data_IF_399299169757
#
_entry.id   IF_399299169757
#
_cell.length_a   1.000
_cell.length_b   1.000
_cell.length_c   1.000
_cell.angle_alpha   90.00
_cell.angle_beta   90.00
_cell.angle_gamma   90.00
#
_symmetry.space_group_name_H-M   'P 1'
#
loop_
_entity.id
_entity.type
_entity.pdbx_description
1 polymer ?
#
# COMPACT_ATOMS: atom_id res chain seq x y z
N UNK A 1 16.98 12.25 16.13
CA UNK A 1 16.87 12.50 15.02
C UNK A 1 16.16 11.54 14.05
N UNK A 2 14.98 11.53 14.55
CA UNK A 2 13.79 10.83 14.04
C UNK A 2 12.60 11.65 13.20
N UNK A 3 13.00 12.85 12.84
CA UNK A 3 12.45 13.76 11.90
C UNK A 3 12.44 14.00 10.40
N UNK A 4 13.26 12.70 9.83
CA UNK A 4 14.26 13.51 8.44
C UNK A 4 13.89 12.04 7.05
N UNK A 5 12.81 10.99 7.65
CA UNK A 5 12.76 9.81 6.88
C UNK A 5 11.30 10.03 6.09
N UNK A 6 10.57 11.15 6.46
CA UNK A 6 9.09 11.37 5.76
C UNK A 6 9.78 12.19 4.24
N UNK A 7 10.73 12.92 4.72
CA UNK A 7 10.93 14.12 3.71
C UNK A 7 11.97 13.45 2.67
N UNK A 8 12.76 12.10 3.04
CA UNK A 8 13.30 11.42 1.63
C UNK A 8 12.39 10.91 1.01
N UNK A 9 10.49 11.16 1.01
CA UNK A 9 9.52 10.18 -0.12
C UNK A 9 9.26 11.96 0.22
N UNK A 10 9.44 12.62 -0.29
CA UNK A 10 9.48 14.23 -0.95
C UNK A 10 7.69 14.38 -0.77
N UNK A 11 7.00 14.67 0.46
CA UNK A 11 6.01 14.85 0.26
C UNK A 11 5.50 16.39 0.12
N UNK A 12 6.55 17.14 0.12
CA UNK A 12 6.58 18.84 -0.04
C UNK A 12 6.64 18.98 -1.57
N UNK A 13 7.40 18.07 -2.31
CA UNK A 13 7.20 18.12 -3.54
C UNK A 13 6.46 17.29 -4.36
N UNK A 14 6.02 16.21 -3.82
CA UNK A 14 4.86 15.03 -4.84
C UNK A 14 3.69 15.93 -4.40
N UNK A 15 2.75 16.97 -5.67
CA UNK A 15 1.85 17.43 -5.11
C UNK A 15 0.84 15.95 -5.00
N UNK A 16 -0.30 16.09 -5.08
CA UNK A 16 -1.44 15.31 -4.66
C UNK A 16 -1.87 15.27 -5.97
N UNK A 17 -1.70 15.75 -6.87
CA UNK A 17 -1.62 15.59 -8.77
C UNK A 17 -0.74 14.57 -8.76
N UNK A 18 0.55 14.46 -8.42
CA UNK A 18 1.64 14.05 -9.41
C UNK A 18 1.28 12.39 -8.75
N UNK A 19 1.24 12.22 -7.12
CA UNK A 19 0.52 10.79 -6.51
C UNK A 19 -0.43 9.93 -7.44
N UNK A 20 -1.55 11.00 -7.23
CA UNK A 20 -2.43 10.32 -8.39
C UNK A 20 -2.64 10.05 -9.67
N UNK A 21 -1.49 10.77 -10.08
CA UNK A 21 -1.31 10.28 -12.03
C UNK A 21 -0.71 9.21 -11.80
N UNK A 22 0.27 9.39 -10.87
CA UNK A 22 1.59 8.45 -10.81
C UNK A 22 0.66 6.66 -10.85
N UNK A 23 -0.49 6.47 -9.50
CA UNK A 23 -1.65 5.57 -8.83
C UNK A 23 -2.04 5.12 -10.38
N UNK A 24 -2.97 6.14 -11.06
CA UNK A 24 -3.50 5.54 -12.43
C UNK A 24 -3.34 5.07 -12.67
N UNK A 25 -1.57 5.93 -13.31
CA UNK A 25 -0.66 4.89 -14.65
C UNK A 25 -0.35 3.44 -13.95
N UNK A 26 0.11 3.41 -12.89
CA UNK A 26 0.02 1.75 -12.04
C UNK A 26 -1.25 0.93 -12.55
N UNK A 27 -2.50 1.84 -12.09
CA UNK A 27 -3.96 0.84 -12.00
C UNK A 27 -4.27 0.49 -13.62
N UNK A 28 -3.60 1.46 -14.56
CA UNK A 28 -4.23 1.08 -15.90
C UNK A 28 -2.95 -0.10 -16.64
N UNK A 29 -2.21 -0.64 -16.00
CA UNK A 29 -1.67 -1.67 -16.49
C UNK A 29 -2.35 -3.14 -15.66
N UNK A 30 -3.64 -3.17 -15.07
CA UNK A 30 -4.19 -3.96 -14.58
C UNK A 30 -5.35 -4.41 -15.35
N UNK A 31 -6.07 -5.48 -15.87
CA UNK A 31 -7.18 -6.26 -16.47
C UNK A 31 -8.32 -5.95 -15.45
N UNK A 32 -9.37 -5.46 -15.67
CA UNK A 32 -10.35 -5.90 -14.95
C UNK A 32 -10.62 -6.78 -14.18
N UNK A 33 -10.55 -8.01 -15.47
CA UNK A 33 -10.93 -9.58 -15.34
C UNK A 33 -10.01 -10.24 -14.53
N UNK A 34 -8.53 -9.66 -14.34
CA UNK A 34 -7.42 -10.60 -13.43
C UNK A 34 -7.75 -9.54 -12.22
N UNK A 35 -8.18 -8.24 -12.05
CA UNK A 35 -8.54 -7.52 -10.69
C UNK A 35 -9.27 -8.59 -9.81
N UNK A 36 -10.38 -8.26 -9.96
CA UNK A 36 -11.79 -9.25 -9.80
C UNK A 36 -11.88 -10.62 -9.33
N UNK A 37 -11.08 -11.27 -10.23
CA UNK A 37 -10.52 -12.78 -9.86
C UNK A 37 -9.11 -12.62 -8.61
N UNK A 38 -8.43 -11.87 -8.90
CA UNK A 38 -7.21 -11.56 -7.19
C UNK A 38 -7.81 -10.88 -6.17
N UNK A 39 -9.10 -10.06 -6.31
CA UNK A 39 -10.11 -9.82 -5.04
C UNK A 39 -11.06 -11.25 -4.35
N UNK A 40 -11.70 -11.65 -5.31
CA UNK A 40 -12.54 -13.50 -4.71
C UNK A 40 -11.78 -14.20 -4.46
N UNK A 41 -9.81 -14.44 -5.09
CA UNK A 41 -9.27 -15.37 -3.92
C UNK A 41 -8.59 -14.84 -3.02
N UNK A 42 -8.48 -13.48 -2.42
CA UNK A 42 -8.22 -12.86 -1.30
C UNK A 42 -9.36 -13.37 -0.63
N UNK A 43 -10.38 -12.32 -0.65
CA UNK A 43 -11.85 -12.96 0.16
C UNK A 43 -12.01 -14.17 0.32
N UNK A 44 -11.88 -15.02 -0.75
CA UNK A 44 -12.21 -16.57 -0.76
C UNK A 44 -11.42 -17.18 0.80
N UNK A 45 -9.96 -16.53 0.59
CA UNK A 45 -9.04 -16.99 2.05
C UNK A 45 -9.50 -16.36 3.05
N UNK A 46 -9.67 -14.66 3.29
CA UNK A 46 -10.29 -14.32 4.61
C UNK A 46 -11.39 -15.03 5.29
N UNK A 47 -12.32 -15.39 4.31
CA UNK A 47 -13.57 -16.07 4.46
C UNK A 47 -13.17 -17.96 5.25
N UNK A 48 -12.18 -18.62 4.61
CA UNK A 48 -12.13 -19.59 4.73
C UNK A 48 -11.00 -19.78 6.03
N UNK A 49 -10.56 -18.67 6.31
CA UNK A 49 -9.77 -18.44 8.02
C UNK A 49 -9.83 -17.14 8.68
N UNK A 50 -10.93 -17.91 9.49
CA UNK A 50 -11.33 -16.29 10.52
C UNK A 50 -9.96 -15.70 11.34
N UNK A 51 -9.31 -16.47 11.47
CA UNK A 51 -8.05 -16.01 12.14
C UNK A 51 -7.07 -15.08 11.51
N UNK A 52 -7.32 -14.75 10.37
CA UNK A 52 -6.56 -13.95 9.51
C UNK A 52 -6.93 -12.57 9.85
N UNK A 53 -5.93 -11.79 10.55
CA UNK A 53 -6.59 -10.49 11.00
C UNK A 53 -5.35 -9.49 10.72
N UNK A 54 -4.62 -9.65 9.39
CA UNK A 54 -3.70 -8.89 8.94
C UNK A 54 -3.58 -9.02 7.53
N UNK A 55 -3.59 -8.59 6.57
CA UNK A 55 -3.38 -8.62 4.83
C UNK A 55 -1.71 -7.45 4.90
N UNK A 56 -0.68 -8.66 4.08
CA UNK A 56 0.25 -7.91 3.96
C UNK A 56 0.95 -7.66 2.14
N UNK A 57 1.12 -6.84 1.42
CA UNK A 57 0.97 -6.64 0.04
C UNK A 57 2.01 -6.03 -0.26
N UNK A 58 2.81 -6.42 -1.15
CA UNK A 58 4.30 -6.43 -1.68
C UNK A 58 4.27 -5.49 -3.17
N UNK A 59 4.66 -4.28 -3.89
CA UNK A 59 4.38 -3.83 -5.16
C UNK A 59 2.84 -4.16 -5.19
N UNK A 60 2.27 -4.23 -6.49
CA UNK A 60 1.17 -4.45 -6.85
C UNK A 60 0.03 -5.25 -5.74
N UNK A 61 0.57 -5.79 -5.03
CA UNK A 61 -0.25 -6.80 -3.73
C UNK A 61 -0.26 -5.70 -3.02
N UNK A 62 0.58 -4.78 -2.49
CA UNK A 62 0.25 -3.60 -1.62
C UNK A 62 -1.12 -2.77 -1.99
N UNK A 63 -1.81 -2.39 -3.50
CA UNK A 63 -2.49 -1.78 -3.81
C UNK A 63 -3.21 -2.69 -3.83
N UNK A 64 -3.54 -3.91 -4.00
CA UNK A 64 -4.41 -4.89 -3.84
C UNK A 64 -4.87 -5.18 -2.26
N UNK A 65 -3.89 -5.20 -1.41
CA UNK A 65 -4.07 -5.39 0.15
C UNK A 65 -4.95 -4.09 0.51
N UNK A 66 -4.59 -2.87 0.16
CA UNK A 66 -5.19 -2.05 0.26
C UNK A 66 -6.65 -1.27 0.00
N UNK A 67 -7.00 -2.24 -1.34
CA UNK A 67 -8.20 -2.80 -2.16
C UNK A 67 -9.09 -3.86 -1.32
N UNK A 68 -8.66 -4.59 -0.83
CA UNK A 68 -9.27 -5.41 0.12
C UNK A 68 -9.95 -4.91 1.25
N UNK A 69 -8.70 -3.89 1.81
CA UNK A 69 -9.16 -2.89 3.14
C UNK A 69 -10.38 -2.46 3.06
N UNK A 70 -10.08 -1.22 2.00
CA UNK A 70 -11.06 -0.80 1.34
C UNK A 70 -12.43 -1.05 1.26
N UNK A 71 -12.54 -2.67 0.59
CA UNK A 71 -14.26 -3.50 0.40
C UNK A 71 -14.74 -3.65 1.35
N UNK A 72 -14.28 -3.88 2.46
CA UNK A 72 -14.35 -4.46 3.78
C UNK A 72 -14.92 -3.13 4.77
N UNK A 73 -14.36 -1.88 5.18
CA UNK A 73 -14.63 -0.76 5.26
C UNK A 73 -15.67 -0.17 4.88
N UNK A 74 -15.82 -0.08 3.69
CA UNK A 74 -16.97 0.69 2.22
C UNK A 74 -17.98 -0.20 2.46
N UNK A 75 -18.58 -1.43 2.25
CA UNK A 75 -19.36 -2.41 2.49
C UNK A 75 -19.54 -2.27 0.58
N UNK A 76 -18.54 -3.06 0.34
CA UNK A 76 -18.36 -3.43 -1.42
C UNK A 76 -17.92 -2.25 -2.53
N UNK A 77 -17.20 -1.17 -2.12
CA UNK A 77 -16.16 -0.50 -3.29
C UNK A 77 -14.78 -0.38 -3.17
N UNK A 78 -14.30 -1.58 -4.07
CA UNK A 78 -12.30 -1.07 -3.94
C UNK A 78 -11.87 0.14 -4.29
N UNK A 79 -10.84 0.95 -4.04
CA UNK A 79 -9.43 1.79 -4.44
C UNK A 79 -9.22 0.97 -5.91
N UNK A 80 -9.27 0.05 -6.25
CA UNK A 80 -9.02 -0.21 -7.45
C UNK A 80 -10.36 -0.45 -7.75
N UNK A 81 -11.13 0.58 -8.57
CA UNK A 81 -12.38 0.73 -9.12
C UNK A 81 -12.13 0.43 -10.67
N UNK A 82 -13.20 -0.54 -11.08
CA UNK A 82 -13.30 -0.62 -12.74
C UNK A 82 -13.90 0.22 -12.85
N UNK A 83 -13.72 1.21 -13.57
CA UNK A 83 -14.60 3.01 -14.21
C UNK A 83 -14.77 2.17 -16.12
N UNK A 84 -15.44 1.62 -16.30
CA UNK A 84 -15.75 1.02 -18.19
C UNK A 84 -15.19 0.13 -17.68
N UNK A 85 -14.10 0.17 -18.67
CA UNK A 85 -12.83 -0.99 -19.14
C UNK A 85 -11.24 -0.86 -18.56
N UNK A 86 -11.14 0.04 -17.49
CA UNK A 86 -10.16 0.09 -17.13
C UNK A 86 -9.96 0.39 -15.56
N UNK A 87 -9.12 0.12 -14.60
CA UNK A 87 -8.78 -0.15 -13.50
C UNK A 87 -8.40 1.14 -13.02
N UNK A 88 -8.88 1.86 -12.07
CA UNK A 88 -8.40 3.40 -11.36
C UNK A 88 -8.48 3.35 -9.70
N UNK A 89 -7.92 4.91 -9.59
CA UNK A 89 -7.71 4.59 -7.82
C UNK A 89 -9.41 5.71 -7.26
N UNK A 90 -9.86 4.72 -6.48
CA UNK A 90 -10.81 6.04 -5.80
C UNK A 90 -10.47 6.59 -4.87
N UNK A 91 -11.25 7.80 -4.93
CA UNK A 91 -10.84 9.04 -3.99
C UNK A 91 -11.97 9.43 -3.41
N UNK A 92 -11.15 9.67 -1.53
CA UNK A 92 -12.72 10.10 -1.00
C UNK A 92 -12.85 9.66 -0.06
N UNK A 93 -12.35 8.30 0.80
CA UNK A 93 -11.93 7.92 2.04
C UNK A 93 -10.79 7.29 2.65
N UNK A 94 -10.37 7.49 3.61
CA UNK A 94 -8.90 6.83 3.97
C UNK A 94 -9.22 5.58 4.78
N UNK A 95 -8.19 4.94 4.14
CA UNK A 95 -8.14 3.47 5.42
C UNK A 95 -7.93 3.87 6.90
N UNK A 96 -8.75 3.88 7.33
CA UNK A 96 -8.50 4.23 8.98
C UNK A 96 -8.13 2.92 10.12
N UNK A 97 -7.15 1.83 9.10
CA UNK A 97 -6.50 0.88 10.32
C UNK A 97 -5.12 1.14 10.64
N UNK A 98 -4.47 0.63 11.58
CA UNK A 98 -3.00 0.91 11.56
C UNK A 98 -2.16 0.15 10.55
N UNK A 99 -0.97 0.94 9.94
CA UNK A 99 -0.64 0.49 8.83
C UNK A 99 1.05 0.51 9.15
N UNK A 100 1.76 -0.88 8.67
CA UNK A 100 3.65 -0.39 8.23
C UNK A 100 3.85 -0.13 6.56
N UNK A 101 4.20 1.01 6.03
CA UNK A 101 4.46 1.19 4.91
C UNK A 101 6.32 0.48 4.37
N UNK A 102 6.86 0.07 3.76
CA UNK A 102 8.10 -0.23 3.52
C UNK A 102 7.99 0.20 2.04
N UNK A 103 9.25 1.59 2.48
CA UNK A 103 9.52 2.35 1.27
C UNK A 103 10.84 2.46 1.07
N UNK A 104 11.32 2.93 -0.33
CA UNK A 104 12.54 3.09 -0.81
C UNK A 104 12.46 4.27 -1.83
N UNK A 105 13.81 5.41 -1.22
CA UNK A 105 13.65 6.44 -1.91
C UNK A 105 14.45 6.16 -3.61
N UNK A 106 15.14 5.27 -3.47
CA UNK A 106 15.60 4.69 -4.57
C UNK A 106 14.65 4.21 -5.81
N UNK A 107 13.08 3.74 -4.78
CA UNK A 107 11.89 3.19 -6.01
C UNK A 107 11.95 3.83 -7.14
N UNK A 108 11.72 3.42 -8.42
CA UNK A 108 11.56 4.40 -9.30
C UNK A 108 9.83 4.31 -9.19
N UNK A 109 9.25 3.72 -8.90
CA UNK A 109 7.36 3.56 -8.30
C UNK A 109 7.54 4.32 -7.04
N UNK A 110 8.33 5.08 -6.60
CA UNK A 110 7.72 6.06 -5.24
C UNK A 110 7.08 7.09 -5.23
N UNK A 111 6.44 7.05 -6.32
CA UNK A 111 5.47 8.29 -6.36
C UNK A 111 4.08 7.52 -5.82
N UNK A 112 3.81 6.11 -6.87
CA UNK A 112 3.11 5.72 -6.80
C UNK A 112 2.43 4.88 -5.26
N UNK A 113 4.34 4.57 -4.07
CA UNK A 113 4.06 3.85 -2.96
C UNK A 113 3.96 5.61 -2.08
N UNK A 114 4.18 6.81 -2.28
CA UNK A 114 3.76 7.84 -1.59
C UNK A 114 2.09 8.20 -1.98
N UNK A 115 1.30 8.07 -3.18
CA UNK A 115 0.31 8.26 -3.15
C UNK A 115 -0.69 6.95 -3.01
N UNK A 116 -0.01 5.87 -2.71
CA UNK A 116 -0.71 4.92 -1.67
C UNK A 116 -0.74 4.84 -0.36
N UNK A 117 0.27 5.31 0.31
CA UNK A 117 0.42 6.09 1.77
C UNK A 117 -0.72 7.14 2.14
N UNK A 118 -0.74 7.78 1.62
CA UNK A 118 -1.80 9.25 1.34
C UNK A 118 -3.30 8.19 1.10
N UNK A 119 -3.46 7.27 0.78
CA UNK A 119 -4.94 6.74 0.79
C UNK A 119 -5.27 6.26 2.40
N UNK A 120 -4.34 6.20 3.56
CA UNK A 120 -4.33 5.85 4.78
C UNK A 120 -4.51 6.99 5.87
N UNK A 121 -4.87 6.99 6.78
CA UNK A 121 -4.54 7.79 7.94
C UNK A 121 -3.44 7.64 8.07
N UNK A 122 -2.63 8.77 8.50
CA UNK A 122 -1.41 9.24 8.13
C UNK A 122 -0.98 9.30 9.99
N UNK A 123 -1.62 9.10 10.54
CA UNK A 123 -1.48 9.11 12.14
C UNK A 123 -1.25 7.92 13.02
N UNK A 124 -2.01 6.84 11.89
CA UNK A 124 -1.60 5.56 11.81
C UNK A 124 -0.69 4.75 11.68
N UNK A 125 -0.32 5.47 10.52
CA UNK A 125 0.85 4.85 9.65
C UNK A 125 1.98 4.99 10.19
N UNK A 126 2.86 3.61 9.99
CA UNK A 126 4.48 3.43 10.29
C UNK A 126 5.11 3.54 9.06
N UNK A 127 6.00 4.06 8.68
CA UNK A 127 6.92 3.71 7.57
C UNK A 127 8.41 3.44 7.93
N UNK A 128 9.04 2.12 7.14
CA UNK A 128 9.95 1.36 7.23
C UNK A 128 10.42 2.12 6.01
N UNK A 129 11.55 2.95 5.91
CA UNK A 129 12.60 3.44 4.49
C UNK A 129 13.86 2.31 4.27
N UNK A 130 13.95 1.82 3.23
CA UNK A 130 15.61 1.12 3.30
C UNK A 130 15.77 2.08 1.61
N UNK A 131 17.25 1.01 1.47
CA UNK A 131 17.93 1.40 0.76
C UNK A 131 18.15 0.87 -0.94
N UNK A 132 17.37 -0.72 -0.55
CA UNK A 132 17.35 -1.50 -1.62
C UNK A 132 16.46 -1.33 -3.30
N UNK A 133 15.64 -0.12 -3.32
CA UNK A 133 15.02 0.34 -4.48
C UNK A 133 13.87 -0.28 -4.65
N UNK A 134 13.28 -0.73 -5.30
CA UNK A 134 12.25 -1.85 -6.04
C UNK A 134 12.02 -3.30 -4.97
N UNK A 135 12.98 -3.75 -4.21
CA UNK A 135 13.52 -4.69 -3.92
C UNK A 135 12.77 -4.69 -2.47
N UNK A 136 12.15 -5.87 -2.03
CA UNK A 136 12.69 -6.30 -0.46
C UNK A 136 13.67 -6.31 -0.18
N UNK A 137 14.30 -5.81 1.25
CA UNK A 137 15.31 -6.09 1.79
C UNK A 137 16.22 -7.30 2.02
N UNK A 138 17.46 -7.36 1.63
CA UNK A 138 17.73 -8.91 1.74
C UNK A 138 19.38 -9.17 2.68
N UNK A 139 19.74 -7.72 2.85
CA UNK A 139 20.84 -7.85 3.71
C UNK A 139 21.00 -7.97 5.05
N UNK A 140 21.35 -8.54 5.69
CA UNK A 140 21.36 -8.94 7.26
C UNK A 140 20.65 -7.36 8.21
N UNK A 141 21.52 -6.88 8.17
CA UNK A 141 21.35 -5.92 8.70
C UNK A 141 19.89 -5.02 8.68
N UNK A 142 19.32 -4.66 7.02
CA UNK A 142 17.88 -4.25 6.57
C UNK A 142 16.91 -5.43 7.08
N UNK A 143 17.35 -6.72 6.84
CA UNK A 143 16.26 -7.52 7.26
C UNK A 143 15.85 -7.56 8.65
N UNK A 144 16.80 -7.33 9.96
CA UNK A 144 16.97 -7.48 11.15
C UNK A 144 16.45 -5.87 11.53
N UNK A 145 16.36 -4.90 10.87
CA UNK A 145 15.43 -3.83 11.34
C UNK A 145 14.46 -3.66 10.79
N UNK A 146 13.85 -4.11 9.78
CA UNK A 146 12.48 -4.63 9.05
C UNK A 146 11.93 -5.35 9.98
N UNK A 147 12.24 -6.61 10.40
CA UNK A 147 11.85 -7.91 11.50
C UNK A 147 11.36 -7.60 12.84
N UNK A 148 12.37 -5.99 13.24
CA UNK A 148 12.04 -5.52 14.31
C UNK A 148 11.24 -4.71 14.51
N UNK A 149 10.45 -3.98 13.06
CA UNK A 149 9.44 -2.91 12.98
C UNK A 149 8.44 -3.46 12.97
N UNK A 150 8.32 -4.84 11.46
CA UNK A 150 6.84 -5.75 11.66
C UNK A 150 6.55 -6.04 13.06
N UNK A 151 7.66 -7.05 14.00
CA UNK A 151 7.27 -7.33 15.09
C UNK A 151 7.08 -5.85 16.00
N UNK A 152 6.98 -4.73 16.43
CA UNK A 152 6.67 -3.96 17.28
C UNK A 152 5.32 -3.29 16.56
N UNK A 153 4.88 -3.46 14.95
CA UNK A 153 3.40 -3.00 14.61
C UNK A 153 2.62 -3.99 14.78
N UNK A 154 2.61 -5.38 15.12
CA UNK A 154 2.11 -5.76 15.64
C UNK A 154 1.31 -6.57 16.49
N UNK A 155 2.21 -5.41 17.22
CA UNK A 155 2.26 -5.21 18.95
C UNK A 155 1.67 -4.26 19.61
N UNK A 156 1.62 -3.10 19.11
CA UNK A 156 1.18 -1.65 19.20
C UNK A 156 -0.23 -1.19 19.14
#
# INVERSE_FOLDING_TARGET
MEEDRLTLIDHHNITETQATASLDTLASGLSPAQLRQSLDTVFRALEEDGEITTIMGFSEGASMASSVLLEEIRFGAPPLEIVRDRVQVTQGSLIDVPSLHVLSPMDPFRLGAAGLLRVFELEKAVVFCHGTGHLVPRDAGSLEDLKGRIVAFLHS
#
